data_IF_248338303669
#
_entry.id   IF_248338303669
#
_cell.length_a   1.000
_cell.length_b   1.000
_cell.length_c   1.000
_cell.angle_alpha   90.00
_cell.angle_beta   90.00
_cell.angle_gamma   90.00
#
_symmetry.space_group_name_H-M   'P 1'
#
loop_
_entity.id
_entity.type
_entity.pdbx_description
1 polymer ?
#
# COMPACT_ATOMS: atom_id res chain seq x y z
N UNK A 1 -21.99 2.89 -25.42
CA UNK A 1 -20.24 2.52 -24.06
C UNK A 1 -19.42 1.78 -25.09
N UNK A 2 -18.26 1.66 -25.60
CA UNK A 2 -17.41 1.06 -26.65
C UNK A 2 -17.11 -0.37 -25.74
N UNK A 3 -16.52 -1.47 -26.11
CA UNK A 3 -16.03 -2.29 -25.46
C UNK A 3 -14.61 -1.94 -24.57
N UNK A 4 -13.58 -1.05 -24.92
CA UNK A 4 -12.66 -0.60 -24.06
C UNK A 4 -12.77 0.42 -23.59
N UNK A 5 -13.81 1.15 -23.09
CA UNK A 5 -13.87 1.53 -21.96
C UNK A 5 -14.77 0.62 -20.66
N UNK A 6 -15.28 -0.35 -21.19
CA UNK A 6 -15.87 -1.32 -20.37
C UNK A 6 -14.80 -1.84 -19.67
N UNK A 7 -13.41 -2.68 -20.66
CA UNK A 7 -12.62 -3.34 -20.30
C UNK A 7 -11.74 -2.03 -18.87
N UNK A 8 -11.05 -1.52 -19.28
CA UNK A 8 -10.93 0.27 -18.63
C UNK A 8 -11.95 0.52 -17.08
N UNK A 9 -12.96 0.45 -17.28
CA UNK A 9 -13.73 0.22 -15.83
C UNK A 9 -13.51 -0.70 -15.21
N UNK A 10 -13.69 -1.97 -16.02
CA UNK A 10 -13.97 -3.31 -14.78
C UNK A 10 -12.17 -3.52 -14.22
N UNK A 11 -10.91 -2.99 -15.17
CA UNK A 11 -9.91 -2.59 -14.46
C UNK A 11 -9.83 -2.09 -13.14
N UNK A 12 -10.46 -0.95 -13.22
CA UNK A 12 -10.83 -0.06 -11.80
C UNK A 12 -11.00 -0.69 -10.68
N UNK A 13 -11.75 -1.76 -10.85
CA UNK A 13 -11.94 -2.97 -9.70
C UNK A 13 -11.29 -3.89 -8.54
N UNK A 14 -10.35 -3.92 -9.89
CA UNK A 14 -8.95 -4.64 -9.38
C UNK A 14 -7.90 -4.10 -8.46
N UNK A 15 -7.15 -4.55 -7.23
CA UNK A 15 -5.86 -4.46 -6.95
C UNK A 15 -4.87 -5.51 -7.36
N UNK A 16 -4.01 -4.86 -7.72
CA UNK A 16 -3.10 -5.87 -8.38
C UNK A 16 -1.49 -5.71 -8.05
N UNK A 17 -0.96 -7.28 -7.24
CA UNK A 17 0.49 -7.00 -6.80
C UNK A 17 1.62 -6.95 -8.19
N UNK A 18 2.74 -6.96 -7.75
CA UNK A 18 4.06 -6.99 -8.91
C UNK A 18 4.85 -7.77 -7.92
N UNK A 19 5.51 -8.56 -8.89
CA UNK A 19 6.44 -9.17 -9.22
C UNK A 19 7.77 -8.93 -8.34
N UNK A 20 8.20 -8.19 -8.68
CA UNK A 20 9.51 -7.52 -7.65
C UNK A 20 9.75 -6.25 -7.08
N UNK A 21 11.00 -5.77 -6.85
CA UNK A 21 11.18 -4.48 -6.23
C UNK A 21 11.18 -3.22 -7.37
N UNK A 22 10.91 -3.83 -8.69
CA UNK A 22 11.26 -2.69 -9.89
C UNK A 22 10.05 -2.94 -10.59
N UNK A 23 9.88 -1.80 -11.72
CA UNK A 23 8.71 -2.25 -12.77
C UNK A 23 9.25 -2.21 -13.55
N UNK A 24 9.31 -3.70 -14.24
CA UNK A 24 9.53 -3.90 -15.32
C UNK A 24 9.23 -3.48 -16.86
N UNK A 25 9.46 -3.57 -17.73
CA UNK A 25 9.04 -2.87 -19.13
C UNK A 25 7.63 -3.62 -19.05
N UNK A 26 7.39 -4.71 -19.55
CA UNK A 26 6.43 -5.70 -19.51
C UNK A 26 5.18 -5.25 -18.30
N UNK A 27 5.34 -5.37 -17.25
CA UNK A 27 4.52 -4.90 -16.03
C UNK A 27 3.96 -3.42 -16.50
N UNK A 28 4.63 -2.60 -16.35
CA UNK A 28 4.23 -1.20 -16.70
C UNK A 28 3.68 -1.15 -17.89
N UNK A 29 3.67 -1.85 -18.80
CA UNK A 29 3.21 -1.51 -19.98
C UNK A 29 1.49 -2.50 -19.58
N UNK A 30 1.67 -3.71 -18.53
CA UNK A 30 0.63 -3.79 -18.57
C UNK A 30 -0.69 -2.86 -17.67
N UNK A 31 -0.04 -2.40 -16.59
CA UNK A 31 -0.35 -1.36 -16.26
C UNK A 31 -1.02 -0.32 -16.87
N UNK A 32 -0.57 -0.04 -17.92
CA UNK A 32 -0.96 1.29 -19.19
C UNK A 32 -2.07 0.76 -19.62
N UNK A 33 -2.00 -0.80 -20.26
CA UNK A 33 -2.75 -1.01 -20.64
C UNK A 33 -4.26 -1.47 -20.33
N UNK A 34 -4.08 -1.76 -18.74
CA UNK A 34 -4.91 -2.54 -18.08
C UNK A 34 -5.20 -1.85 -17.01
N UNK A 35 -5.27 -0.54 -16.64
CA UNK A 35 -5.21 0.57 -15.33
C UNK A 35 -6.01 0.44 -14.43
N UNK A 36 -5.18 -0.82 -13.67
CA UNK A 36 -6.19 -0.85 -11.94
C UNK A 36 -6.11 -0.25 -11.08
N UNK A 37 -7.25 -0.08 -10.59
CA UNK A 37 -8.01 1.14 -9.29
C UNK A 37 -6.44 1.23 -8.54
N UNK A 38 -6.03 -0.31 -8.49
CA UNK A 38 -5.14 -0.30 -6.99
C UNK A 38 -3.44 -1.11 -6.64
N UNK A 39 -2.90 -0.92 -6.52
CA UNK A 39 -1.76 -1.63 -6.40
C UNK A 39 -1.09 -1.99 -5.13
N UNK A 40 -1.29 -3.31 -4.82
CA UNK A 40 -0.36 -3.47 -3.44
C UNK A 40 0.72 -4.29 -3.11
N UNK A 41 1.54 -3.88 -2.31
CA UNK A 41 3.10 -3.84 -2.37
C UNK A 41 3.37 -5.09 -0.88
N UNK A 42 4.40 -5.99 -0.91
CA UNK A 42 4.44 -6.74 -0.35
C UNK A 42 5.99 -6.80 -0.06
N UNK A 43 6.43 -7.72 1.03
CA UNK A 43 8.19 -7.45 1.63
C UNK A 43 9.03 -8.04 0.21
N UNK A 44 8.39 -8.61 -0.61
CA UNK A 44 8.98 -8.69 -2.10
C UNK A 44 9.61 -7.41 -3.00
N UNK A 45 8.27 -6.75 -3.09
CA UNK A 45 8.72 -5.25 -3.53
C UNK A 45 9.56 -4.10 -2.66
N UNK A 46 10.09 -4.31 -1.49
CA UNK A 46 10.72 -3.61 -0.64
C UNK A 46 12.40 -3.76 -0.71
N UNK A 47 13.16 -3.02 -0.96
CA UNK A 47 14.49 -3.09 -0.50
C UNK A 47 14.61 -2.01 0.43
N UNK A 48 14.90 -0.74 -0.07
CA UNK A 48 14.74 0.65 0.95
C UNK A 48 13.88 1.38 0.59
N UNK A 49 13.54 2.50 1.93
CA UNK A 49 12.63 3.50 1.07
C UNK A 49 12.66 4.40 -0.13
N UNK A 50 14.20 4.73 -0.37
CA UNK A 50 14.25 5.16 -1.11
C UNK A 50 13.82 4.47 -2.57
N UNK A 51 14.14 3.16 -2.94
CA UNK A 51 14.06 2.32 -3.78
C UNK A 51 12.15 2.09 -3.85
N UNK A 52 12.35 1.98 -2.43
CA UNK A 52 10.07 2.14 -2.36
C UNK A 52 9.58 3.18 -3.01
N UNK A 53 10.06 4.45 -2.78
CA UNK A 53 9.47 5.38 -2.89
C UNK A 53 9.50 5.84 -4.72
N UNK A 54 10.84 5.28 -5.18
CA UNK A 54 10.77 5.63 -6.56
C UNK A 54 10.20 4.48 -7.22
N UNK A 55 9.83 3.46 -6.85
CA UNK A 55 9.08 2.17 -7.43
C UNK A 55 7.50 2.89 -7.60
N UNK A 56 6.63 3.52 -6.23
CA UNK A 56 5.69 4.03 -6.26
C UNK A 56 5.28 5.42 -7.23
N UNK A 57 6.46 6.05 -7.48
CA UNK A 57 6.08 7.50 -8.78
C UNK A 57 6.68 6.74 -9.48
N UNK A 58 6.95 5.37 -9.86
CA UNK A 58 6.56 4.88 -11.48
C UNK A 58 5.53 4.46 -11.45
N UNK A 59 4.57 3.68 -10.61
CA UNK A 59 3.46 3.04 -10.56
C UNK A 59 2.88 4.41 -10.90
N UNK A 60 2.85 5.41 -9.81
CA UNK A 60 1.37 6.63 -10.16
C UNK A 60 1.90 7.63 -11.51
N UNK A 61 2.98 7.01 -12.57
CA UNK A 61 3.04 7.33 -13.51
C UNK A 61 2.45 6.45 -14.52
N UNK A 62 2.26 5.46 -14.41
CA UNK A 62 1.31 4.82 -15.45
C UNK A 62 -0.53 4.90 -15.82
N UNK A 63 -0.25 5.64 -14.71
CA UNK A 63 -1.89 6.48 -14.70
C UNK A 63 -2.62 7.11 -15.76
N UNK A 64 -2.97 7.28 -16.44
CA UNK A 64 -3.78 8.08 -17.41
C UNK A 64 -4.80 8.60 -17.49
N UNK A 65 -4.76 9.84 -16.05
CA UNK A 65 -5.95 10.58 -15.78
C UNK A 65 -6.25 10.26 -14.22
N UNK A 66 -6.59 8.43 -14.12
CA UNK A 66 -6.55 8.54 -12.76
C UNK A 66 -5.45 7.20 -12.09
N UNK A 67 -4.94 8.28 -10.77
CA UNK A 67 -3.43 7.09 -10.56
C UNK A 67 -3.94 6.17 -9.81
N UNK A 68 -3.56 4.93 -9.77
CA UNK A 68 -3.57 3.92 -9.37
C UNK A 68 -3.33 4.13 -7.43
N UNK A 69 -4.33 3.27 -6.94
CA UNK A 69 -3.87 3.78 -4.90
C UNK A 69 -3.09 2.28 -4.71
N UNK A 70 -1.94 3.38 -4.31
CA UNK A 70 -0.82 2.28 -3.69
C UNK A 70 -0.78 1.64 -2.78
N UNK A 71 -0.96 1.06 -2.16
CA UNK A 71 -1.34 0.09 -0.74
C UNK A 71 0.11 -0.61 0.09
N UNK A 72 0.65 -0.75 1.33
CA UNK A 72 1.41 -1.64 1.70
C UNK A 72 0.67 -2.54 3.23
N UNK A 73 0.95 -3.33 2.72
CA UNK A 73 0.29 -4.53 4.27
C UNK A 73 1.57 -4.01 5.10
N UNK A 74 0.75 -3.28 5.90
CA UNK A 74 1.61 -2.84 7.36
C UNK A 74 1.23 -2.67 8.75
N UNK A 75 1.57 -3.84 9.38
CA UNK A 75 0.46 -4.37 10.84
C UNK A 75 1.62 -3.66 12.00
N UNK A 76 2.85 -3.86 11.62
CA UNK A 76 3.84 -3.85 12.81
C UNK A 76 3.96 -5.71 12.96
N UNK A 77 4.77 -5.66 13.95
CA UNK A 77 4.97 -6.60 14.27
C UNK A 77 5.87 -7.99 12.77
N UNK A 78 5.20 -8.84 13.29
CA UNK A 78 5.84 -10.00 11.88
C UNK A 78 5.27 -9.65 10.89
N UNK A 79 4.38 -8.52 10.55
CA UNK A 79 3.93 -8.14 9.12
C UNK A 79 4.27 -6.48 9.15
N UNK A 80 5.50 -6.29 8.87
CA UNK A 80 7.07 -4.97 8.80
C UNK A 80 7.10 -5.04 7.55
N UNK A 81 6.88 -3.98 7.29
CA UNK A 81 7.51 -4.39 5.15
C UNK A 81 8.67 -3.55 5.09
N UNK A 82 8.43 -1.92 6.11
CA UNK A 82 9.22 -0.62 5.82
C UNK A 82 10.59 -1.15 6.20
N UNK A 83 11.99 -1.05 5.95
CA UNK A 83 13.04 -1.73 6.56
C UNK A 83 13.89 0.08 7.42
N UNK A 84 14.54 -0.25 7.97
CA UNK A 84 15.30 0.85 8.21
C UNK A 84 15.79 1.82 7.49
N UNK A 85 15.37 2.86 8.32
CA UNK A 85 15.37 3.38 9.80
C UNK A 85 13.63 4.08 10.03
N UNK A 86 12.94 3.42 9.18
CA UNK A 86 11.73 3.23 9.28
C UNK A 86 11.46 2.85 10.60
N UNK A 87 9.94 3.15 11.44
CA UNK A 87 10.41 2.45 13.05
C UNK A 87 9.65 1.49 13.06
N UNK A 88 9.81 0.01 13.47
CA UNK A 88 9.41 -0.95 13.88
C UNK A 88 8.38 -1.12 15.29
N UNK A 89 7.34 -0.86 14.63
CA UNK A 89 5.78 -1.03 15.74
C UNK A 89 5.08 -2.11 15.94
N UNK A 90 4.87 -2.48 17.21
CA UNK A 90 4.45 -3.50 17.68
C UNK A 90 2.97 -4.16 17.05
N UNK A 91 2.87 -5.35 17.38
CA UNK A 91 2.12 -5.80 16.55
C UNK A 91 0.33 -5.60 17.35
N UNK A 92 -0.82 -5.27 16.35
CA UNK A 92 -2.00 -4.73 17.10
C UNK A 92 -2.50 -4.94 18.12
N UNK A 93 -2.04 -6.67 18.70
CA UNK A 93 -2.63 -6.96 19.85
C UNK A 93 -1.90 -7.14 21.08
N UNK A 94 -0.44 -6.56 21.39
CA UNK A 94 0.29 -5.64 21.94
C UNK A 94 -0.31 -4.46 22.59
N UNK A 95 -1.02 -3.42 21.57
CA UNK A 95 -1.69 -2.28 21.48
C UNK A 95 -2.74 -2.33 22.34
N UNK A 96 -3.53 -3.87 21.68
CA UNK A 96 -5.52 -3.71 22.40
C UNK A 96 -5.42 -4.20 23.74
N UNK A 97 -4.30 -4.90 24.25
CA UNK A 97 -3.54 -5.40 25.44
C UNK A 97 -3.41 -4.46 26.73
N UNK A 98 -3.08 -3.20 25.96
CA UNK A 98 -2.79 -1.85 26.54
C UNK A 98 -4.21 -1.23 26.97
N UNK A 99 -4.92 -1.87 26.37
CA UNK A 99 -6.85 -0.96 25.81
C UNK A 99 -6.25 1.03 25.90
N UNK A 100 -5.45 1.31 25.71
CA UNK A 100 -5.56 3.04 25.42
C UNK A 100 -5.41 3.08 24.20
N UNK A 101 -6.62 3.79 23.70
CA UNK A 101 -6.96 4.19 22.52
C UNK A 101 -6.26 5.30 21.68
N UNK A 102 -5.37 6.34 23.00
CA UNK A 102 -4.78 7.43 22.82
C UNK A 102 -3.20 6.85 22.13
N UNK A 103 -3.01 5.36 22.43
CA UNK A 103 -1.97 5.10 22.63
C UNK A 103 -1.90 3.81 21.22
N UNK A 104 -3.06 4.03 20.40
CA UNK A 104 -3.42 3.26 19.27
C UNK A 104 -3.64 4.39 18.48
N UNK A 105 -4.35 5.61 18.77
CA UNK A 105 -4.56 6.35 17.88
C UNK A 105 -3.06 6.75 17.33
N UNK A 106 -2.13 7.45 18.66
CA UNK A 106 -0.79 7.85 18.48
C UNK A 106 0.70 6.52 17.29
N UNK A 107 0.48 5.45 17.48
CA UNK A 107 0.95 4.36 16.69
C UNK A 107 0.12 4.56 15.34
N UNK A 108 -1.06 4.84 14.66
CA UNK A 108 -1.44 4.54 13.99
C UNK A 108 -0.91 5.67 13.12
N UNK A 109 -1.43 7.03 13.77
CA UNK A 109 -0.56 7.98 12.90
C UNK A 109 0.60 7.80 12.93
N UNK A 110 1.83 7.76 13.51
CA UNK A 110 3.04 7.78 13.18
C UNK A 110 3.58 6.28 12.41
N UNK A 111 2.67 5.19 12.35
CA UNK A 111 2.61 4.42 10.58
C UNK A 111 1.97 5.29 9.35
N UNK A 112 1.17 6.34 9.65
CA UNK A 112 0.45 6.79 8.03
C UNK A 112 2.00 7.31 8.10
N UNK A 113 2.52 8.31 9.17
CA UNK A 113 3.33 9.51 8.46
C UNK A 113 4.51 8.71 7.74
N UNK A 114 4.69 7.70 8.16
CA UNK A 114 5.96 7.17 7.57
C UNK A 114 5.56 6.08 6.04
N UNK A 115 4.43 5.84 6.20
CA UNK A 115 3.98 5.47 4.67
C UNK A 115 3.28 6.52 3.46
N UNK A 116 3.01 7.61 4.23
CA UNK A 116 2.86 9.06 2.98
C UNK A 116 4.47 9.30 2.93
N UNK A 117 5.56 9.36 3.40
CA UNK A 117 6.80 9.72 3.63
C UNK A 117 7.41 8.86 2.38
N UNK A 118 6.94 7.48 1.75
CA UNK A 118 7.26 6.71 1.54
C UNK A 118 6.39 7.07 -0.34
N UNK A 119 5.19 7.60 -0.26
CA UNK A 119 4.22 7.71 -1.23
C UNK A 119 3.37 6.74 -1.38
N UNK A 120 2.88 6.10 -0.47
CA UNK A 120 2.37 4.60 -0.37
C UNK A 120 0.77 4.94 -0.02
N UNK A 121 -0.01 6.08 0.02
CA UNK A 121 -0.68 6.70 0.21
C UNK A 121 -1.02 8.41 -0.69
N UNK A 122 -1.90 7.86 -1.89
CA UNK A 122 -2.55 9.30 -2.34
C UNK A 122 -2.97 10.36 -1.15
N UNK A 123 -2.91 11.87 -1.36
CA UNK A 123 -2.84 12.53 -0.27
C UNK A 123 -4.55 12.87 -0.01
N UNK A 124 -5.35 12.11 -0.72
CA UNK A 124 -6.65 11.98 -1.12
C UNK A 124 -7.32 10.99 -0.15
N UNK A 125 -6.96 10.02 0.52
CA UNK A 125 -7.80 9.21 1.44
C UNK A 125 -6.64 8.62 2.73
N UNK A 126 -7.68 8.39 4.20
CA UNK A 126 -7.06 7.75 5.15
C UNK A 126 -6.63 5.66 4.60
N UNK A 127 -5.39 5.91 5.09
CA UNK A 127 -4.78 4.30 5.43
C UNK A 127 -6.03 3.34 6.12
N UNK A 128 -6.77 2.16 5.64
CA UNK A 128 -7.47 1.44 6.55
C UNK A 128 -6.32 0.10 6.81
N UNK A 129 -6.47 0.63 7.83
CA UNK A 129 -5.79 -0.52 8.85
C UNK A 129 -6.84 -1.35 9.08
N UNK A 130 -7.30 -2.52 8.14
CA UNK A 130 -8.02 -3.64 8.74
C UNK A 130 -7.50 -4.20 10.02
N UNK A 131 -7.98 -3.04 10.93
CA UNK A 131 -8.01 -3.99 12.61
C UNK A 131 -8.74 -5.19 12.67
N UNK A 132 -8.03 -6.47 11.88
CA UNK A 132 -9.12 -8.02 11.79
C UNK A 132 -9.13 -8.27 13.57
N UNK A 133 -10.12 -7.87 14.58
CA UNK A 133 -10.26 -8.08 15.77
C UNK A 133 -10.03 -9.76 15.69
N UNK A 134 -8.85 -10.68 16.37
CA UNK A 134 -9.29 -11.49 16.44
C UNK A 134 -10.68 -12.88 17.12
N UNK A 135 -11.70 -13.48 16.67
CA UNK A 135 -12.58 -13.51 17.62
C UNK A 135 -12.11 -14.18 18.78
N UNK A 136 -12.65 -14.16 19.92
CA UNK A 136 -12.29 -14.74 21.15
C UNK A 136 -13.19 -15.87 21.68
N UNK A 137 -12.69 -16.69 21.01
CA UNK A 137 -13.33 -17.80 21.46
C UNK A 137 -13.63 -18.42 23.21
#
# INVERSE_FOLDING_TARGET
>A
MTTAILRRTAAQLFMVGLPGPTLEPATRRFLVDHPPGGVILFKRNVRSGAQLRRLIGEIHATGAGVSPLVAIDHEGGRVHRLPRPFTHFPPAAVLGAHRDVGLAEAVGRAMGRELRAVGSISPSRPCSTSARTPAIA
#
